data_IF_313544834425
#
_entry.id   IF_313544834425
#
_cell.length_a   1.000
_cell.length_b   1.000
_cell.length_c   1.000
_cell.angle_alpha   90.00
_cell.angle_beta   90.00
_cell.angle_gamma   90.00
#
_symmetry.space_group_name_H-M   'P 1'
#
loop_
_entity.id
_entity.type
_entity.pdbx_description
1 polymer ?
#
# COMPACT_ATOMS: atom_id res chain seq x y z
N UNK A 1 5.00 -19.38 -41.24
CA UNK A 1 5.20 -19.35 -40.01
C UNK A 1 5.63 -18.15 -39.21
N UNK A 2 5.83 -17.01 -40.21
CA UNK A 2 6.22 -15.90 -39.89
C UNK A 2 4.72 -15.32 -38.88
N UNK A 3 3.50 -15.59 -39.70
CA UNK A 3 2.19 -14.88 -39.22
C UNK A 3 1.75 -15.14 -37.91
N UNK A 4 2.08 -16.36 -37.32
CA UNK A 4 1.98 -16.30 -35.51
C UNK A 4 2.46 -16.06 -34.81
N UNK A 5 3.97 -15.80 -35.12
CA UNK A 5 4.75 -14.96 -33.73
C UNK A 5 4.17 -13.45 -34.12
N UNK A 6 3.86 -12.84 -35.22
CA UNK A 6 3.55 -11.66 -35.44
C UNK A 6 2.09 -11.39 -33.97
N UNK A 7 1.35 -11.94 -34.22
CA UNK A 7 0.26 -12.24 -33.71
C UNK A 7 0.17 -12.30 -31.95
N UNK A 8 1.27 -13.82 -31.56
CA UNK A 8 1.98 -14.05 -30.07
C UNK A 8 2.64 -12.70 -29.28
N UNK A 9 3.11 -11.51 -30.13
CA UNK A 9 3.97 -10.69 -29.92
C UNK A 9 3.29 -9.50 -29.35
N UNK A 10 1.96 -8.80 -30.65
CA UNK A 10 0.75 -8.01 -30.90
C UNK A 10 0.14 -8.63 -29.28
N UNK A 11 -0.27 -9.68 -28.58
CA UNK A 11 -1.37 -10.09 -27.71
C UNK A 11 -0.22 -9.43 -26.15
N UNK A 12 0.93 -10.23 -26.79
CA UNK A 12 1.84 -10.40 -25.11
C UNK A 12 2.46 -8.50 -24.99
N UNK A 13 2.33 -7.38 -26.39
CA UNK A 13 2.62 -6.55 -26.02
C UNK A 13 0.96 -5.77 -25.15
N UNK A 14 -0.31 -6.29 -25.84
CA UNK A 14 -1.07 -5.76 -25.31
C UNK A 14 -1.47 -5.90 -23.74
N UNK A 15 -1.22 -7.07 -23.40
CA UNK A 15 -1.11 -7.62 -21.59
C UNK A 15 -0.26 -6.69 -21.17
N UNK A 16 0.77 -6.19 -21.45
CA UNK A 16 2.16 -5.21 -21.01
C UNK A 16 1.70 -4.16 -20.69
N UNK A 17 0.86 -3.34 -21.90
CA UNK A 17 0.32 -2.11 -21.44
C UNK A 17 -0.57 -1.93 -20.67
N UNK A 18 -1.73 -3.05 -20.38
CA UNK A 18 -3.14 -2.84 -19.61
C UNK A 18 -2.46 -2.91 -18.19
N UNK A 19 -1.15 -4.07 -18.12
CA UNK A 19 -0.54 -4.18 -16.82
C UNK A 19 0.30 -2.51 -16.53
N UNK A 20 1.23 -2.21 -17.22
CA UNK A 20 1.75 -0.79 -17.10
C UNK A 20 0.74 0.24 -16.87
N UNK A 21 -0.21 0.60 -17.31
CA UNK A 21 -1.41 1.10 -16.80
C UNK A 21 -1.80 0.93 -15.61
N UNK A 22 -2.29 0.16 -15.26
CA UNK A 22 -2.22 -0.66 -13.67
C UNK A 22 -1.51 -0.06 -12.46
N UNK A 23 -0.33 0.13 -13.12
CA UNK A 23 1.17 0.48 -12.22
C UNK A 23 1.75 -0.71 -11.99
N UNK A 24 1.78 -1.91 -12.75
CA UNK A 24 2.45 -3.39 -12.71
C UNK A 24 3.38 -3.60 -13.58
N UNK A 25 5.13 -4.26 -13.26
CA UNK A 25 5.65 -4.15 -14.16
C UNK A 25 5.31 -4.66 -15.94
N UNK A 26 5.90 -3.68 -16.62
CA UNK A 26 5.64 -4.38 -17.91
C UNK A 26 6.20 -5.34 -18.14
N UNK A 27 7.56 -5.69 -18.18
CA UNK A 27 8.57 -6.38 -18.41
C UNK A 27 8.06 -7.90 -18.01
N UNK A 28 7.88 -7.93 -16.70
CA UNK A 28 7.36 -9.31 -16.22
C UNK A 28 5.39 -9.85 -17.22
N UNK A 29 5.20 -8.96 -16.97
CA UNK A 29 3.80 -8.94 -17.72
C UNK A 29 3.77 -9.28 -19.06
N UNK A 30 4.78 -8.56 -19.93
CA UNK A 30 5.47 -8.96 -20.99
C UNK A 30 5.67 -10.59 -21.77
N UNK A 31 6.73 -11.14 -20.49
CA UNK A 31 7.31 -12.15 -20.49
C UNK A 31 6.11 -13.19 -20.11
N UNK A 32 5.28 -13.07 -19.24
CA UNK A 32 3.88 -13.93 -18.86
C UNK A 32 2.76 -13.75 -20.26
N UNK A 33 2.86 -12.62 -20.72
CA UNK A 33 1.61 -12.70 -21.84
C UNK A 33 2.38 -13.70 -22.69
N UNK A 34 3.32 -13.79 -23.54
CA UNK A 34 4.66 -13.78 -24.26
C UNK A 34 4.05 -15.67 -24.10
N UNK A 35 4.28 -16.49 -22.76
CA UNK A 35 4.34 -17.39 -22.22
C UNK A 35 2.88 -18.17 -22.67
N UNK A 36 2.08 -17.26 -22.36
CA UNK A 36 0.77 -17.79 -21.19
C UNK A 36 -0.93 -16.99 -21.61
N UNK A 37 -0.29 -16.50 -22.83
CA UNK A 37 -0.99 -15.34 -23.30
C UNK A 37 -2.64 -15.59 -23.00
N UNK A 38 -3.68 -16.45 -22.71
CA UNK A 38 -5.12 -16.07 -22.73
C UNK A 38 -5.14 -15.96 -20.57
N UNK A 39 -4.29 -16.73 -20.31
CA UNK A 39 -4.15 -16.72 -18.93
C UNK A 39 -3.46 -15.75 -18.62
N UNK A 40 -2.73 -14.91 -19.07
CA UNK A 40 -2.33 -13.57 -18.84
C UNK A 40 -3.18 -12.38 -19.19
N UNK A 41 -4.39 -12.37 -20.25
CA UNK A 41 -5.32 -11.69 -20.17
C UNK A 41 -6.85 -11.89 -18.90
N UNK A 42 -6.60 -13.11 -18.70
CA UNK A 42 -7.41 -13.37 -17.49
C UNK A 42 -7.00 -12.54 -16.26
N UNK A 43 -5.59 -12.65 -16.15
CA UNK A 43 -5.52 -12.41 -14.49
C UNK A 43 -5.13 -10.66 -14.75
N UNK A 44 -4.74 -10.47 -16.10
CA UNK A 44 -4.94 -8.53 -16.32
C UNK A 44 -6.22 -7.78 -15.72
N UNK A 45 -7.16 -8.78 -16.49
CA UNK A 45 -8.46 -8.19 -16.42
C UNK A 45 -9.07 -8.02 -14.92
N UNK A 46 -9.07 -8.98 -14.05
CA UNK A 46 -9.55 -9.27 -12.50
C UNK A 46 -8.31 -8.44 -12.01
N UNK A 47 -7.09 -8.28 -12.29
CA UNK A 47 -6.11 -7.24 -11.55
C UNK A 47 -6.62 -5.88 -11.11
N UNK A 48 -6.37 -6.03 -9.70
CA UNK A 48 -6.66 -4.23 -9.52
C UNK A 48 -5.37 -3.71 -9.60
N UNK A 49 -6.00 -2.20 -9.65
CA UNK A 49 -4.94 -0.97 -9.85
C UNK A 49 -3.85 -1.38 -9.03
N UNK A 50 -2.84 -1.10 -8.80
CA UNK A 50 -1.56 -2.08 -8.19
C UNK A 50 -1.59 0.39 -7.09
N UNK A 51 -1.14 0.76 -7.61
CA UNK A 51 -1.63 2.08 -7.59
C UNK A 51 -2.66 2.75 -6.60
N UNK A 52 -4.38 1.82 -6.80
CA UNK A 52 -5.24 2.12 -5.87
C UNK A 52 -4.90 1.37 -4.32
N UNK A 53 -4.23 -0.28 -4.72
CA UNK A 53 -4.14 -0.79 -3.29
C UNK A 53 -3.23 -0.14 -2.57
N UNK A 54 -1.90 0.55 -2.90
CA UNK A 54 -1.14 1.17 -2.14
C UNK A 54 -1.55 2.54 -1.76
N UNK A 55 -2.15 3.22 -2.63
CA UNK A 55 -3.13 4.58 -1.73
C UNK A 55 -3.52 4.10 -0.79
N UNK A 56 -4.40 3.27 -1.22
CA UNK A 56 -5.39 2.51 0.53
C UNK A 56 -4.48 1.65 1.68
N UNK A 57 -3.32 1.31 1.04
CA UNK A 57 -2.41 0.45 1.91
C UNK A 57 -2.10 1.54 2.77
N UNK A 58 -1.19 2.71 2.38
CA UNK A 58 -0.79 4.06 2.72
C UNK A 58 -2.23 4.73 3.61
N UNK A 59 -3.31 4.85 3.18
CA UNK A 59 -4.24 5.68 4.04
C UNK A 59 -3.99 4.97 5.14
N UNK A 60 -4.92 3.63 5.18
CA UNK A 60 -4.86 2.72 6.10
C UNK A 60 -3.33 2.92 7.31
N UNK A 61 -2.16 2.91 6.50
CA UNK A 61 -0.93 3.12 7.55
C UNK A 61 -1.40 4.29 8.34
N UNK A 62 -1.87 5.42 7.41
CA UNK A 62 -1.76 6.57 8.49
C UNK A 62 -2.65 6.72 9.50
N UNK A 63 -3.95 5.81 9.37
CA UNK A 63 -4.81 6.37 10.13
C UNK A 63 -4.56 5.04 11.69
N UNK A 64 -4.05 4.11 11.09
CA UNK A 64 -3.39 3.36 12.26
C UNK A 64 -2.34 4.26 12.99
N UNK A 65 -0.93 5.06 12.28
CA UNK A 65 -0.20 5.64 13.08
C UNK A 65 -0.86 6.84 13.75
N UNK A 66 -2.01 7.17 13.98
CA UNK A 66 -2.42 8.39 14.88
C UNK A 66 -3.46 8.15 15.78
N UNK A 67 -3.79 8.86 16.63
CA UNK A 67 -4.19 9.11 17.72
C UNK A 67 -5.39 10.22 18.02
N UNK A 68 -5.80 10.09 18.52
CA UNK A 68 -6.63 11.75 19.47
C UNK A 68 -6.43 12.36 20.26
N UNK A 69 -5.75 13.54 20.37
CA UNK A 69 -5.82 14.08 21.92
C UNK A 69 -6.82 14.08 22.47
N UNK A 70 -7.03 13.52 23.84
CA UNK A 70 -7.71 13.43 25.08
C UNK A 70 -8.44 15.00 25.27
N UNK A 71 -7.60 15.87 25.32
CA UNK A 71 -7.71 17.38 25.91
C UNK A 71 -7.97 18.50 24.61
N UNK A 72 -7.66 18.11 23.57
CA UNK A 72 -8.44 19.36 22.58
C UNK A 72 -8.98 18.97 21.09
N UNK A 73 -8.80 17.52 20.97
CA UNK A 73 -9.51 16.77 20.01
C UNK A 73 -8.94 16.33 18.81
N UNK A 74 -7.53 17.05 18.87
CA UNK A 74 -6.71 16.80 17.24
C UNK A 74 -6.46 15.53 17.17
N UNK A 75 -6.16 15.60 15.69
CA UNK A 75 -5.56 13.82 15.43
C UNK A 75 -3.74 14.14 15.31
N UNK A 76 -3.27 13.36 16.01
CA UNK A 76 -2.06 13.31 16.12
C UNK A 76 -0.95 12.20 16.04
N UNK A 77 0.28 11.80 16.03
CA UNK A 77 0.70 10.78 15.51
C UNK A 77 0.94 9.91 17.27
N UNK A 78 0.20 8.57 17.06
CA UNK A 78 0.31 7.67 17.76
C UNK A 78 1.18 7.75 18.72
N UNK A 79 2.45 7.56 18.41
CA UNK A 79 3.91 7.80 18.73
C UNK A 79 3.93 9.23 19.42
N UNK A 80 3.02 9.85 19.69
CA UNK A 80 3.31 11.19 20.33
C UNK A 80 2.96 11.09 21.85
N UNK A 81 4.38 11.56 22.73
CA UNK A 81 3.74 11.83 24.05
C UNK A 81 3.51 13.16 24.61
N UNK A 82 3.88 14.20 23.57
CA UNK A 82 3.40 15.34 24.08
C UNK A 82 2.21 15.81 22.84
N UNK A 83 1.40 16.46 22.85
CA UNK A 83 0.61 16.90 22.12
C UNK A 83 0.95 18.42 21.54
N UNK A 84 1.43 17.82 20.19
CA UNK A 84 1.81 19.70 19.49
C UNK A 84 1.19 20.69 19.78
N UNK A 85 -0.47 20.44 19.63
CA UNK A 85 -1.17 21.50 19.41
C UNK A 85 -1.67 22.69 20.87
N UNK A 86 -1.74 21.84 22.28
CA UNK A 86 -2.43 21.74 23.30
C UNK A 86 -1.19 21.66 24.39
N UNK A 87 -0.24 21.06 23.92
CA UNK A 87 0.93 20.72 25.42
C UNK A 87 0.44 19.69 25.98
N UNK A 88 -0.25 18.65 25.96
CA UNK A 88 -0.56 17.72 26.59
C UNK A 88 0.09 16.80 26.76
N UNK A 89 0.77 16.48 28.05
CA UNK A 89 1.60 15.20 27.94
C UNK A 89 0.52 14.08 28.25
N UNK A 90 1.29 12.93 28.12
CA UNK A 90 0.55 11.51 27.94
C UNK A 90 1.18 11.00 28.84
N UNK A 91 0.66 9.77 29.71
CA UNK A 91 1.01 8.75 30.99
C UNK A 91 1.52 7.67 30.34
N UNK A 92 2.48 7.17 30.45
CA UNK A 92 3.28 5.72 29.65
C UNK A 92 2.13 4.71 29.71
N UNK A 93 1.01 4.71 31.00
CA UNK A 93 -0.16 3.79 31.12
C UNK A 93 -1.20 4.58 29.34
N UNK A 94 -1.22 5.16 29.10
CA UNK A 94 -1.87 6.02 27.53
C UNK A 94 -1.29 5.93 26.25
N UNK A 95 0.14 6.05 26.65
CA UNK A 95 1.14 5.27 25.56
C UNK A 95 1.16 3.98 25.38
N UNK A 96 1.17 2.61 26.43
CA UNK A 96 1.29 1.41 25.89
C UNK A 96 -0.56 0.68 25.77
N UNK A 97 -1.40 1.40 26.11
CA UNK A 97 -2.80 1.22 25.81
C UNK A 97 -2.97 1.53 24.06
N UNK A 98 -2.23 2.53 23.87
CA UNK A 98 -2.26 3.12 22.30
C UNK A 98 -1.99 2.00 21.11
N UNK A 99 -0.21 1.29 22.09
CA UNK A 99 0.42 0.33 21.01
C UNK A 99 -0.41 -1.04 21.39
N UNK A 100 -0.97 -1.40 22.28
CA UNK A 100 -1.79 -2.89 22.54
C UNK A 100 -2.80 -3.17 21.77
N UNK A 101 -3.65 -2.00 21.59
CA UNK A 101 -4.70 -1.89 20.64
C UNK A 101 -4.65 -2.08 18.84
N UNK A 102 -3.06 -1.98 18.65
CA UNK A 102 -2.47 -1.76 17.04
C UNK A 102 -1.51 -2.78 17.26
N UNK A 103 -1.82 -3.48 16.29
CA UNK A 103 -1.39 -4.84 16.03
C UNK A 103 0.66 -4.81 15.58
N UNK A 104 0.99 -3.48 14.91
CA UNK A 104 2.11 -3.05 15.25
C UNK A 104 2.46 -1.75 15.03
N UNK A 105 3.04 -1.45 16.18
CA UNK A 105 4.14 -0.86 16.65
C UNK A 105 5.19 -1.08 15.95
N UNK A 106 6.46 -0.67 15.39
CA UNK A 106 7.59 -1.67 14.99
C UNK A 106 8.18 -1.78 16.38
N UNK A 107 8.77 -3.17 16.65
CA UNK A 107 9.42 -3.53 18.17
C UNK A 107 10.98 -2.58 18.15
N UNK A 108 10.69 -1.99 19.01
CA UNK A 108 11.92 -1.26 19.54
C UNK A 108 11.41 0.02 19.41
N UNK A 109 10.36 0.73 19.06
CA UNK A 109 9.99 2.23 18.53
C UNK A 109 10.11 2.84 20.08
N UNK A 110 10.77 3.91 20.47
CA UNK A 110 11.00 4.72 21.83
C UNK A 110 10.09 6.26 20.86
N UNK A 111 9.34 6.64 21.52
CA UNK A 111 9.04 7.48 21.34
C UNK A 111 9.95 8.74 21.94
N UNK A 112 10.09 10.03 20.86
CA UNK A 112 11.43 10.82 20.76
C UNK A 112 10.85 11.85 21.60
N UNK A 113 11.94 12.17 22.83
CA UNK A 113 11.43 13.26 23.32
C UNK A 113 11.93 14.74 22.98
#
# INVERSE_FOLDING_TARGET
MMGVALIWIVFAVIVALIASNKGRSAGAWLIYGLLLWPVALIHVALASNLKDVQAQQRQAAEVAHSKTCPRCAETIKAAARVCRFCQYEFSEEELRETEDDMPMLPPGYQPKV
#
